data_IF_709489204085
#
_entry.id   IF_709489204085
#
_cell.length_a   1.000
_cell.length_b   1.000
_cell.length_c   1.000
_cell.angle_alpha   90.00
_cell.angle_beta   90.00
_cell.angle_gamma   90.00
#
_symmetry.space_group_name_H-M   'P 1'
#
loop_
_entity.id
_entity.type
_entity.pdbx_description
1 polymer ?
#
# COMPACT_ATOMS: atom_id res chain seq x y z
N UNK A 1 -21.18 43.06 52.45
CA UNK A 1 -22.23 43.94 52.30
C UNK A 1 -22.43 44.14 51.20
N UNK A 2 -24.04 44.19 50.58
CA UNK A 2 -24.62 45.20 49.91
C UNK A 2 -23.93 44.90 48.47
N UNK A 3 -24.63 44.88 47.34
CA UNK A 3 -26.09 45.33 47.35
C UNK A 3 -26.76 44.80 46.19
N UNK A 4 -27.75 44.39 46.39
CA UNK A 4 -28.90 43.71 45.16
C UNK A 4 -28.93 45.49 43.96
N UNK A 5 -29.74 45.15 42.63
CA UNK A 5 -30.80 46.03 42.30
C UNK A 5 -30.33 45.22 40.92
N UNK A 6 -31.66 45.41 39.69
CA UNK A 6 -32.90 45.50 39.52
C UNK A 6 -33.13 44.69 38.10
N UNK A 7 -34.12 44.15 38.49
CA UNK A 7 -34.99 44.01 37.35
C UNK A 7 -35.92 44.66 36.70
N UNK A 8 -35.84 44.53 35.23
CA UNK A 8 -36.91 45.15 34.15
C UNK A 8 -37.06 44.67 33.66
N UNK A 9 -37.98 43.66 33.24
CA UNK A 9 -39.31 43.23 32.69
C UNK A 9 -39.33 44.05 31.20
N UNK A 10 -39.25 44.41 30.09
CA UNK A 10 -39.99 44.64 29.35
C UNK A 10 -41.22 43.94 28.02
N UNK A 11 -42.50 43.29 28.51
CA UNK A 11 -43.29 42.55 28.05
C UNK A 11 -43.19 43.59 26.69
N UNK A 12 -42.69 42.96 24.97
CA UNK A 12 -43.50 43.51 23.99
C UNK A 12 -44.71 42.50 23.38
N UNK A 13 -45.52 43.05 23.38
CA UNK A 13 -46.93 42.48 22.83
C UNK A 13 -46.95 42.23 21.41
N UNK A 14 -47.11 41.15 21.21
CA UNK A 14 -47.23 40.26 19.71
C UNK A 14 -48.21 41.09 19.34
N UNK A 15 -48.07 41.36 17.63
CA UNK A 15 -48.88 41.16 16.77
C UNK A 15 -47.83 41.08 15.53
N UNK A 16 -47.59 40.35 14.93
CA UNK A 16 -47.42 40.33 13.19
C UNK A 16 -47.97 38.89 12.51
N UNK A 17 -48.95 39.41 11.58
CA UNK A 17 -49.86 38.49 10.99
C UNK A 17 -49.46 36.95 10.35
N UNK A 18 -49.99 36.81 10.06
CA UNK A 18 -50.20 34.86 9.60
C UNK A 18 -49.70 35.15 7.63
N UNK A 19 -48.65 35.93 7.56
CA UNK A 19 -48.41 36.06 6.44
C UNK A 19 -46.87 35.20 5.81
N UNK A 20 -46.18 34.80 7.11
CA UNK A 20 -44.78 34.22 7.19
C UNK A 20 -44.77 32.91 7.25
N UNK A 21 -45.82 32.19 7.18
CA UNK A 21 -45.91 30.64 7.13
C UNK A 21 -45.69 30.40 5.28
N UNK A 22 -45.45 30.89 4.47
CA UNK A 22 -45.10 30.48 3.58
C UNK A 22 -44.09 30.68 2.92
N UNK A 23 -43.40 31.27 3.30
CA UNK A 23 -42.09 31.63 2.83
C UNK A 23 -41.27 30.75 3.61
N UNK A 24 -41.29 30.11 4.69
CA UNK A 24 -40.31 29.42 5.39
C UNK A 24 -40.57 28.07 4.95
N UNK A 25 -41.51 27.22 3.99
CA UNK A 25 -41.62 26.16 3.71
C UNK A 25 -40.74 25.97 2.10
N UNK A 26 -40.44 27.32 1.42
CA UNK A 26 -39.73 27.06 0.37
C UNK A 26 -38.50 27.19 0.49
N UNK A 27 -37.81 27.55 2.03
CA UNK A 27 -36.06 27.81 2.46
C UNK A 27 -35.68 26.76 2.76
N UNK A 28 -36.80 25.81 3.57
CA UNK A 28 -36.22 24.52 3.98
C UNK A 28 -35.87 23.36 2.95
N UNK A 29 -37.25 23.50 1.49
CA UNK A 29 -36.92 22.69 0.65
C UNK A 29 -35.12 23.03 -0.04
N UNK A 30 -34.71 23.68 -0.09
CA UNK A 30 -33.46 24.43 -0.82
C UNK A 30 -32.31 24.17 0.32
N UNK A 31 -32.67 24.37 0.97
CA UNK A 31 -31.40 23.80 2.15
C UNK A 31 -31.11 22.08 2.43
N UNK A 32 -32.35 21.33 2.41
CA UNK A 32 -32.20 20.03 1.81
C UNK A 32 -31.47 19.75 0.66
N UNK A 33 -32.10 20.09 -0.87
CA UNK A 33 -30.69 19.94 -1.36
C UNK A 33 -29.33 20.44 -1.64
N UNK A 34 -28.94 21.29 -0.68
CA UNK A 34 -27.76 21.75 -0.38
C UNK A 34 -27.03 20.68 -0.04
N UNK A 35 -27.28 20.30 1.34
CA UNK A 35 -26.58 19.35 2.61
C UNK A 35 -26.23 17.92 1.73
N UNK A 36 -26.78 17.63 0.57
CA UNK A 36 -26.94 16.32 -0.17
C UNK A 36 -25.41 16.17 -1.29
N UNK A 37 -25.45 17.57 -1.56
CA UNK A 37 -24.35 17.55 -2.72
C UNK A 37 -22.56 18.04 -1.99
N UNK A 38 -22.62 18.19 -1.05
CA UNK A 38 -21.53 18.79 -0.04
C UNK A 38 -21.12 17.86 0.38
N UNK A 39 -21.27 16.25 0.73
CA UNK A 39 -21.32 15.29 1.34
C UNK A 39 -20.16 14.53 -0.15
N UNK A 40 -20.26 14.47 -1.02
CA UNK A 40 -19.58 13.85 -1.91
C UNK A 40 -17.96 14.88 -2.68
N UNK A 41 -17.58 15.96 -1.55
CA UNK A 41 -16.37 16.21 -1.61
C UNK A 41 -15.23 15.70 -1.19
N UNK A 42 -14.52 14.77 -1.33
CA UNK A 42 -13.05 14.44 -1.49
C UNK A 42 -13.22 12.94 -0.97
N UNK A 43 -13.95 12.09 -1.57
CA UNK A 43 -13.53 10.67 -1.18
C UNK A 43 -11.89 10.18 -1.88
N UNK A 44 -11.13 9.68 -1.71
CA UNK A 44 -9.78 9.09 -1.83
C UNK A 44 -10.06 8.70 -3.09
N UNK A 45 -9.45 8.83 -4.33
CA UNK A 45 -9.94 7.75 -5.04
C UNK A 45 -8.41 7.01 -5.47
N UNK A 46 -8.43 5.69 -6.34
CA UNK A 46 -7.97 4.93 -6.90
C UNK A 46 -6.11 5.98 -8.01
N UNK A 47 -6.63 7.22 -8.55
CA UNK A 47 -6.21 7.71 -9.46
C UNK A 47 -5.44 8.73 -8.33
N UNK A 48 -6.06 9.05 -7.59
CA UNK A 48 -4.94 9.91 -6.25
C UNK A 48 -4.30 8.76 -5.32
N UNK A 49 -4.33 7.84 -5.52
CA UNK A 49 -3.37 6.96 -4.82
C UNK A 49 -1.51 6.53 -5.74
N UNK A 50 -2.56 6.60 -6.74
CA UNK A 50 -1.21 6.56 -8.00
C UNK A 50 -0.67 7.59 -8.12
N UNK A 51 -1.25 8.84 -7.85
CA UNK A 51 -0.73 10.17 -8.35
C UNK A 51 0.50 10.05 -7.23
N UNK A 52 0.19 9.60 -5.77
CA UNK A 52 1.10 9.91 -4.57
C UNK A 52 1.93 8.96 -4.34
N UNK A 53 1.95 8.06 -5.30
CA UNK A 53 3.55 6.92 -5.52
C UNK A 53 4.33 7.66 -5.65
N UNK A 54 4.58 9.30 -6.56
CA UNK A 54 5.11 9.92 -6.48
C UNK A 54 5.88 11.29 -6.59
N UNK A 55 4.81 11.45 -5.19
CA UNK A 55 5.17 12.79 -4.52
C UNK A 55 5.69 12.22 -3.30
N UNK A 56 6.13 13.46 -2.78
CA UNK A 56 6.88 13.94 -1.87
C UNK A 56 6.43 13.49 -0.18
N UNK A 57 4.86 13.88 0.05
CA UNK A 57 3.91 13.75 0.63
C UNK A 57 3.11 12.05 0.93
N UNK A 58 3.84 11.47 -0.64
CA UNK A 58 2.92 10.37 -0.56
C UNK A 58 3.12 9.37 0.55
N UNK A 59 4.10 8.74 0.54
CA UNK A 59 4.26 7.52 2.04
C UNK A 59 3.60 8.12 2.77
N UNK A 60 3.48 9.44 3.68
CA UNK A 60 2.06 10.58 4.74
C UNK A 60 0.67 9.97 4.65
N UNK A 61 0.42 10.22 2.97
CA UNK A 61 -0.77 9.83 2.90
C UNK A 61 -1.15 8.72 2.37
N UNK A 62 -0.34 7.70 2.06
CA UNK A 62 -0.32 6.34 1.86
C UNK A 62 -1.05 5.68 3.39
N UNK A 63 0.00 5.82 4.45
CA UNK A 63 -0.17 5.37 5.42
C UNK A 63 -1.19 5.71 6.04
N UNK A 64 -1.71 7.28 5.96
CA UNK A 64 -3.35 7.65 6.27
C UNK A 64 -3.79 6.82 6.13
N UNK A 65 -3.93 6.92 4.94
CA UNK A 65 -5.54 5.81 4.11
C UNK A 65 -5.47 4.85 4.47
N UNK A 66 -3.87 3.50 4.39
CA UNK A 66 -4.43 2.52 4.77
C UNK A 66 -4.04 1.92 6.37
N UNK A 67 -4.46 3.04 7.32
CA UNK A 67 -4.15 3.01 9.05
C UNK A 67 -5.45 3.33 9.04
N UNK A 68 -6.26 4.49 8.32
CA UNK A 68 -7.36 4.76 8.90
C UNK A 68 -9.09 4.28 8.49
N UNK A 69 -9.85 3.68 9.60
CA UNK A 69 -10.87 2.75 9.70
C UNK A 69 -12.03 3.83 8.29
N UNK A 70 -12.05 4.78 8.32
CA UNK A 70 -12.93 5.63 8.25
C UNK A 70 -12.93 5.25 6.00
N UNK A 71 -12.27 4.56 5.84
CA UNK A 71 -11.38 4.56 4.34
C UNK A 71 -12.25 2.75 4.10
N UNK A 72 -12.76 2.58 3.20
CA UNK A 72 -13.47 1.32 2.40
C UNK A 72 -12.02 0.37 3.13
N UNK A 73 -12.08 -0.93 2.66
CA UNK A 73 -11.28 -1.97 3.08
C UNK A 73 -10.68 -1.80 1.61
N UNK A 74 -11.32 -1.47 0.18
CA UNK A 74 -10.47 -1.89 -1.28
C UNK A 74 -9.17 -0.08 -1.23
N UNK A 75 -9.82 0.59 -0.68
CA UNK A 75 -9.16 1.68 -0.59
C UNK A 75 -7.82 1.58 0.04
N UNK A 76 -8.02 1.06 1.14
CA UNK A 76 -6.99 0.66 2.08
C UNK A 76 -5.56 -0.25 1.60
N UNK A 77 -6.75 -1.36 0.79
CA UNK A 77 -5.63 -2.48 0.07
C UNK A 77 -4.95 -1.35 -0.82
N UNK A 78 -5.65 -0.83 -1.81
CA UNK A 78 -5.21 -0.21 -2.60
C UNK A 78 -3.73 0.97 -2.29
N UNK A 79 -3.96 1.68 -1.06
CA UNK A 79 -2.90 2.26 -0.70
C UNK A 79 -1.89 1.63 -0.39
N UNK A 80 -2.38 0.45 0.06
CA UNK A 80 -0.91 -0.61 0.38
C UNK A 80 0.03 -1.18 -0.65
N UNK A 81 -0.47 -1.02 -1.49
CA UNK A 81 -0.15 -1.74 -3.30
C UNK A 81 0.85 -0.36 -3.52
N UNK A 82 -0.22 1.00 -3.53
CA UNK A 82 0.74 2.14 -3.98
C UNK A 82 1.68 1.83 -3.19
N UNK A 83 2.14 1.74 -1.71
CA UNK A 83 3.19 1.50 -1.10
C UNK A 83 4.06 0.69 -1.58
N UNK A 84 3.90 -0.27 -2.33
CA UNK A 84 4.49 -1.46 -3.42
C UNK A 84 5.46 -0.49 -4.24
N UNK A 85 4.44 0.09 -4.57
CA UNK A 85 4.79 0.59 -6.05
C UNK A 85 5.48 2.01 -5.80
N UNK A 86 5.93 2.57 -4.76
CA UNK A 86 6.42 3.88 -4.65
C UNK A 86 8.18 4.02 -5.31
N UNK A 87 8.09 4.77 -6.45
CA UNK A 87 9.26 5.34 -6.79
C UNK A 87 10.30 5.48 -5.87
N UNK A 88 11.89 4.97 -5.92
CA UNK A 88 12.65 4.80 -4.73
C UNK A 88 13.20 6.72 -5.28
N UNK A 89 13.77 7.33 -4.24
CA UNK A 89 14.30 8.28 -4.19
C UNK A 89 15.27 8.58 -3.19
N UNK A 90 16.20 8.95 -3.99
CA UNK A 90 18.07 9.08 -3.35
C UNK A 90 18.13 7.92 -3.40
N UNK A 91 18.15 6.60 -4.64
CA UNK A 91 18.41 5.48 -3.98
C UNK A 91 17.74 4.47 -3.32
N UNK A 92 16.76 4.98 -2.63
CA UNK A 92 16.06 4.49 -1.40
C UNK A 92 14.32 3.99 -1.68
N UNK A 93 13.73 2.59 -1.89
CA UNK A 93 12.44 2.45 -1.55
C UNK A 93 11.71 2.44 -0.82
N UNK A 94 11.60 3.80 -0.05
CA UNK A 94 10.57 4.16 1.02
C UNK A 94 9.36 3.69 1.26
N UNK A 95 8.45 3.27 0.39
CA UNK A 95 7.31 2.54 0.41
C UNK A 95 7.32 1.36 1.50
N UNK A 96 8.41 -0.12 1.40
CA UNK A 96 8.47 -0.79 2.02
C UNK A 96 8.47 -0.79 3.48
N UNK A 97 9.99 -0.01 4.04
CA UNK A 97 10.38 -0.03 4.68
C UNK A 97 10.16 1.41 5.66
N UNK A 98 9.94 2.26 4.90
CA UNK A 98 9.92 3.61 5.08
C UNK A 98 11.13 4.15 5.41
N UNK A 99 11.23 5.15 5.74
CA UNK A 99 12.42 6.29 6.22
C UNK A 99 12.70 7.00 6.89
N UNK A 100 13.65 7.59 7.85
CA UNK A 100 14.13 8.31 9.28
C UNK A 100 12.59 8.21 10.14
N UNK A 101 11.63 9.75 9.85
CA UNK A 101 10.52 9.67 10.52
C UNK A 101 9.22 9.61 9.75
N UNK A 102 9.54 8.70 8.64
CA UNK A 102 7.85 8.24 7.80
C UNK A 102 7.91 6.57 7.85
N UNK A 103 6.97 6.05 8.17
CA UNK A 103 6.62 4.92 8.84
C UNK A 103 6.67 4.54 7.00
N UNK A 104 6.79 3.31 6.41
CA UNK A 104 6.67 2.25 5.98
C UNK A 104 5.52 1.48 5.97
N UNK A 105 5.74 0.16 4.76
CA UNK A 105 3.75 -0.64 4.43
C UNK A 105 4.44 -1.36 5.69
N UNK A 106 5.22 -1.92 6.28
CA UNK A 106 5.60 -2.94 7.31
C UNK A 106 5.09 -1.87 9.09
N UNK A 107 5.55 -1.16 9.16
CA UNK A 107 5.07 -0.67 10.33
C UNK A 107 3.37 -0.11 10.32
N UNK A 108 2.91 0.41 9.01
CA UNK A 108 1.83 0.25 9.01
C UNK A 108 0.85 -0.01 9.47
N UNK A 109 1.08 -1.39 8.63
CA UNK A 109 0.47 -2.86 9.32
C UNK A 109 0.42 -3.62 10.58
N UNK A 110 2.09 -3.17 10.78
CA UNK A 110 2.10 -3.07 12.26
C UNK A 110 0.99 -2.50 13.16
N UNK A 111 0.74 -1.53 13.01
CA UNK A 111 0.11 -0.16 13.68
C UNK A 111 -1.49 -0.66 13.57
N UNK A 112 -2.06 -1.57 12.07
CA UNK A 112 -3.25 -1.92 12.49
C UNK A 112 -4.12 -3.07 12.84
N UNK A 113 -4.94 -3.33 13.62
CA UNK A 113 -5.73 -4.71 14.83
C UNK A 113 -5.23 -5.59 13.39
N UNK A 114 -5.08 -7.09 14.52
CA UNK A 114 -5.18 -8.02 13.52
C UNK A 114 -5.53 -8.20 12.51
N UNK A 115 -7.33 -8.44 13.00
CA UNK A 115 -8.41 -8.99 11.89
C UNK A 115 -8.54 -8.24 10.80
N UNK A 116 -8.02 -7.19 10.99
CA UNK A 116 -8.40 -6.07 9.98
C UNK A 116 -6.91 -5.60 9.05
N UNK A 117 -5.47 -6.45 9.94
CA UNK A 117 -4.61 -6.65 8.69
C UNK A 117 -4.70 -7.53 8.15
N UNK A 118 -5.05 -8.89 8.42
CA UNK A 118 -5.35 -10.10 8.22
C UNK A 118 -6.09 -10.07 6.80
N UNK A 119 -7.55 -9.18 7.13
CA UNK A 119 -8.12 -9.27 5.30
C UNK A 119 -7.42 -8.11 4.29
N UNK A 120 -6.57 -6.88 5.26
CA UNK A 120 -5.77 -6.52 3.92
C UNK A 120 -4.78 -7.16 3.20
N UNK A 121 -3.92 -7.86 3.73
CA UNK A 121 -2.32 -8.80 3.56
C UNK A 121 -3.48 -9.90 2.53
N UNK A 122 -4.07 -11.01 3.06
CA UNK A 122 -4.92 -11.59 2.26
C UNK A 122 -5.53 -11.18 0.69
N UNK A 123 -5.95 -9.90 0.78
CA UNK A 123 -6.10 -9.31 -0.23
C UNK A 123 -4.81 -8.76 -1.37
N UNK A 124 -3.86 -7.94 -0.78
CA UNK A 124 -2.56 -8.24 -1.05
C UNK A 124 -1.79 -8.88 -1.98
N UNK A 125 -2.07 -10.64 -1.24
CA UNK A 125 -0.98 -11.85 -1.71
C UNK A 125 -1.66 -11.68 -3.06
N UNK A 126 -2.73 -12.19 -3.32
CA UNK A 126 -2.97 -12.63 -4.77
C UNK A 126 -2.38 -11.47 -6.22
N UNK A 127 -2.46 -10.31 -5.51
CA UNK A 127 -1.81 -8.99 -6.55
C UNK A 127 -0.33 -8.93 -6.56
N UNK A 128 -0.08 -9.27 -5.68
CA UNK A 128 1.98 -9.52 -5.64
C UNK A 128 2.12 -10.85 -6.09
N UNK A 129 1.51 -11.78 -5.88
CA UNK A 129 2.03 -12.67 -7.42
C UNK A 129 1.32 -12.60 -8.54
N UNK A 130 0.33 -12.00 -8.97
CA UNK A 130 -0.33 -11.56 -10.26
C UNK A 130 1.06 -10.64 -10.72
N UNK A 131 1.56 -9.91 -10.26
CA UNK A 131 2.83 -9.12 -10.94
C UNK A 131 3.87 -9.60 -10.64
N UNK A 132 4.10 -10.49 -10.14
CA UNK A 132 5.41 -11.37 -9.88
C UNK A 132 5.48 -12.20 -11.30
N UNK A 133 4.61 -12.60 -11.68
CA UNK A 133 4.54 -13.62 -12.73
C UNK A 133 4.70 -12.79 -13.93
N UNK A 134 4.23 -11.87 -14.16
CA UNK A 134 4.52 -11.10 -15.14
C UNK A 134 5.65 -10.87 -15.74
N UNK A 135 5.84 -11.54 -17.07
CA UNK A 135 7.28 -11.30 -17.89
C UNK A 135 8.13 -10.41 -17.62
N UNK A 136 9.64 -10.31 -17.54
CA UNK A 136 10.06 -8.38 -17.52
C UNK A 136 9.67 -8.32 -19.12
N UNK A 137 9.79 -6.72 -19.08
CA UNK A 137 9.90 -6.10 -20.02
C UNK A 137 10.83 -5.83 -20.90
N UNK A 138 10.88 -6.12 -22.12
CA UNK A 138 11.59 -6.59 -23.72
C UNK A 138 12.84 -4.83 -23.67
N UNK A 139 13.61 -5.10 -23.75
CA UNK A 139 14.67 -4.11 -24.01
C UNK A 139 13.80 -3.76 -25.67
N UNK A 140 13.77 -2.02 -25.78
CA UNK A 140 13.52 -2.25 -27.60
C UNK A 140 14.56 -1.93 -28.32
N UNK A 141 14.92 -2.29 -29.51
CA UNK A 141 16.18 -1.93 -29.93
C UNK A 141 16.99 -0.71 -30.09
N UNK A 142 18.41 -0.57 -29.19
CA UNK A 142 18.27 0.65 -29.04
C UNK A 142 18.31 1.40 -28.02
N UNK A 143 17.44 0.75 -26.75
CA UNK A 143 17.25 1.36 -25.52
C UNK A 143 17.27 0.08 -24.57
N UNK A 144 17.64 1.27 -23.17
CA UNK A 144 17.98 0.30 -22.11
C UNK A 144 16.66 -0.46 -21.96
N UNK A 145 16.32 -1.41 -21.41
CA UNK A 145 14.66 -2.12 -20.93
C UNK A 145 14.60 -0.94 -19.76
N UNK A 146 12.99 -1.26 -19.85
CA UNK A 146 12.55 -0.97 -18.44
C UNK A 146 12.58 -1.34 -17.64
N UNK A 147 12.29 -0.25 -16.19
CA UNK A 147 12.20 -1.15 -15.04
C UNK A 147 11.24 -2.25 -14.98
N UNK A 148 11.64 -3.25 -14.54
CA UNK A 148 10.91 -4.73 -14.32
C UNK A 148 10.33 -4.29 -12.95
N UNK A 149 8.72 -3.88 -12.96
CA UNK A 149 7.99 -3.19 -11.57
C UNK A 149 7.84 -4.94 -10.76
N UNK A 150 7.71 -5.75 -11.30
CA UNK A 150 8.07 -7.06 -10.19
C UNK A 150 8.60 -7.49 -9.44
N UNK A 151 10.07 -6.37 -9.24
CA UNK A 151 10.67 -6.15 -8.65
C UNK A 151 10.38 -5.53 -7.32
N UNK A 152 10.00 -4.67 -7.35
CA UNK A 152 8.51 -4.11 -6.17
C UNK A 152 7.75 -5.09 -5.09
N UNK A 153 7.09 -6.00 -5.76
CA UNK A 153 6.07 -7.11 -5.34
C UNK A 153 6.87 -7.93 -5.37
N UNK A 154 7.93 -8.59 -5.42
CA UNK A 154 8.70 -9.23 -4.94
C UNK A 154 9.44 -9.21 -3.72
N UNK A 155 10.15 -7.68 -3.41
CA UNK A 155 10.46 -7.08 -2.58
C UNK A 155 9.53 -6.72 -1.18
N UNK A 156 7.92 -7.12 -1.74
CA UNK A 156 7.26 -6.60 -0.75
C UNK A 156 6.79 -8.27 -0.18
N UNK A 157 6.84 -8.91 -0.97
CA UNK A 157 6.18 -10.57 -0.80
C UNK A 157 7.56 -10.91 0.59
N UNK A 158 9.14 -10.86 -0.12
CA UNK A 158 9.73 -10.98 0.60
C UNK A 158 9.83 -10.54 2.36
N UNK A 159 9.75 -8.96 2.09
CA UNK A 159 9.51 -8.43 3.35
C UNK A 159 8.56 -8.74 4.47
N UNK A 160 7.10 -9.10 3.95
CA UNK A 160 6.11 -9.62 4.41
C UNK A 160 6.45 -10.68 5.55
N UNK A 161 7.34 -11.77 4.67
CA UNK A 161 7.43 -12.98 5.44
C UNK A 161 8.02 -12.91 6.47
N UNK A 162 9.64 -12.02 6.01
CA UNK A 162 10.87 -11.71 6.96
C UNK A 162 10.43 -10.80 8.30
N UNK A 163 9.72 -9.57 7.68
CA UNK A 163 9.21 -8.77 9.00
C UNK A 163 9.02 -9.66 10.43
N UNK A 164 9.52 -9.44 11.29
CA UNK A 164 9.04 -9.74 12.70
C UNK A 164 8.46 -11.65 12.65
N UNK A 165 9.56 -12.02 12.11
CA UNK A 165 9.19 -13.65 11.60
C UNK A 165 7.80 -13.58 11.15
N UNK A 166 7.59 -13.20 9.95
CA UNK A 166 6.51 -13.53 9.42
C UNK A 166 4.68 -13.10 10.06
N UNK A 167 4.71 -12.34 11.14
CA UNK A 167 4.14 -11.93 12.07
C UNK A 167 2.99 -11.16 11.35
N UNK A 168 3.09 -10.32 10.78
CA UNK A 168 2.20 -9.83 9.17
C UNK A 168 1.67 -10.66 8.60
N UNK A 169 1.76 -11.95 8.23
CA UNK A 169 0.95 -13.09 7.06
C UNK A 169 0.20 -13.91 8.10
N UNK A 170 -0.67 -13.86 7.94
CA UNK A 170 -1.56 -15.11 9.06
C UNK A 170 -1.92 -16.19 8.05
N UNK A 171 -1.83 -17.22 8.67
CA UNK A 171 -2.33 -18.53 7.93
C UNK A 171 -1.22 -19.47 7.01
N UNK A 172 -0.58 -20.12 7.38
CA UNK A 172 0.16 -21.10 6.45
C UNK A 172 0.14 -21.41 5.28
N UNK A 173 -1.10 -21.32 4.79
CA UNK A 173 -1.55 -21.54 3.33
C UNK A 173 -0.84 -20.19 2.81
N UNK A 174 -1.01 -18.91 3.06
CA UNK A 174 -0.95 -17.66 2.82
C UNK A 174 0.53 -17.48 2.31
N UNK A 175 1.56 -18.03 3.58
CA UNK A 175 2.87 -18.10 3.60
C UNK A 175 3.36 -18.65 2.61
N UNK A 176 2.75 -19.83 2.65
CA UNK A 176 3.44 -21.30 1.54
C UNK A 176 3.05 -20.98 -0.15
N UNK A 177 1.89 -19.74 -0.18
CA UNK A 177 1.91 -19.12 -1.37
C UNK A 177 2.51 -18.52 -1.90
N UNK A 178 3.29 -17.05 -1.17
CA UNK A 178 4.07 -16.68 -1.46
C UNK A 178 5.78 -16.97 -1.00
N UNK A 179 5.75 -18.06 -0.54
CA UNK A 179 7.00 -18.73 -0.69
C UNK A 179 7.10 -19.66 -2.06
N UNK A 180 6.39 -19.87 -2.52
CA UNK A 180 6.07 -20.43 -4.22
C UNK A 180 5.96 -19.30 -5.14
N UNK A 181 5.68 -18.07 -4.79
CA UNK A 181 6.11 -16.94 -5.81
C UNK A 181 7.15 -16.60 -6.01
N UNK A 182 8.14 -16.66 -5.17
CA UNK A 182 9.23 -15.86 -4.79
C UNK A 182 9.80 -17.18 -5.28
N UNK A 183 9.61 -18.27 -5.09
CA UNK A 183 10.64 -18.95 -5.42
C UNK A 183 10.61 -19.40 -7.39
N UNK A 184 9.54 -19.16 -7.78
CA UNK A 184 9.25 -19.26 -8.78
C UNK A 184 9.44 -17.84 -9.72
N UNK A 185 9.46 -16.58 -9.28
CA UNK A 185 9.79 -15.44 -9.87
C UNK A 185 11.16 -15.33 -9.67
N UNK A 186 11.92 -15.93 -8.64
CA UNK A 186 13.73 -15.96 -8.84
C UNK A 186 14.38 -16.90 -9.77
N UNK A 187 13.44 -17.93 -10.23
CA UNK A 187 14.15 -18.62 -11.25
C UNK A 187 13.84 -18.09 -12.38
N UNK A 188 12.72 -17.65 -12.54
CA UNK A 188 12.54 -16.16 -14.07
C UNK A 188 13.39 -15.59 -14.24
N UNK A 189 13.87 -15.91 -15.57
CA UNK A 189 15.52 -15.49 -15.87
C UNK A 189 16.14 -15.31 -14.79
N UNK A 190 16.24 -15.89 -14.08
CA UNK A 190 17.40 -16.12 -12.87
C UNK A 190 18.84 -15.16 -13.04
N UNK A 191 19.60 -15.63 -14.08
CA UNK A 191 20.67 -14.83 -14.29
C UNK A 191 21.24 -13.44 -14.35
N UNK A 192 19.56 -12.82 -14.98
CA UNK A 192 19.81 -11.42 -15.55
C UNK A 192 19.12 -10.98 -14.10
N UNK A 193 18.45 -11.65 -13.16
CA UNK A 193 17.62 -10.71 -11.78
C UNK A 193 19.06 -10.69 -10.96
N UNK A 194 19.95 -11.88 -10.79
CA UNK A 194 21.11 -12.09 -9.99
C UNK A 194 21.86 -11.08 -10.04
N UNK A 195 22.01 -10.24 -11.21
CA UNK A 195 22.65 -9.41 -11.79
C UNK A 195 22.25 -7.95 -11.63
N UNK A 196 20.95 -7.29 -11.03
CA UNK A 196 19.74 -6.24 -10.88
C UNK A 196 20.33 -6.19 -9.69
N UNK A 197 21.13 -4.39 -9.78
CA UNK A 197 21.38 -3.70 -8.19
C UNK A 197 20.43 -3.32 -8.27
N UNK A 198 19.37 -2.69 -8.35
CA UNK A 198 18.17 -1.66 -8.31
C UNK A 198 17.43 -2.69 -6.84
N UNK A 199 17.31 -3.72 -6.59
CA UNK A 199 16.57 -4.42 -5.91
C UNK A 199 17.15 -3.98 -4.62
N UNK A 200 15.38 -4.15 -3.61
CA UNK A 200 16.03 -4.05 -2.32
C UNK A 200 16.49 -5.13 -1.52
N UNK A 201 16.26 -6.58 -1.45
CA UNK A 201 16.43 -7.52 -1.39
C UNK A 201 16.84 -8.42 -2.71
N UNK A 202 18.45 -8.78 -2.68
CA UNK A 202 19.19 -9.06 -3.53
C UNK A 202 18.11 -10.96 -3.78
N UNK A 203 18.23 -11.57 -5.07
CA UNK A 203 17.90 -12.70 -5.19
C UNK A 203 18.70 -13.60 -4.19
N UNK A 204 20.00 -13.97 -4.18
CA UNK A 204 20.96 -14.22 -3.33
C UNK A 204 19.92 -14.58 -1.89
N UNK A 205 19.72 -13.34 -1.73
CA UNK A 205 19.00 -13.11 0.01
C UNK A 205 17.63 -13.96 0.31
N UNK A 206 16.87 -13.59 -0.73
CA UNK A 206 15.69 -14.47 -0.97
C UNK A 206 15.97 -16.26 -0.96
N UNK A 207 16.67 -16.25 -2.38
CA UNK A 207 16.82 -17.98 -1.81
C UNK A 207 17.45 -18.49 -0.55
N UNK A 208 18.32 -18.00 0.00
CA UNK A 208 18.12 -17.44 1.45
C UNK A 208 17.85 -18.24 2.65
N UNK A 209 17.12 -17.33 2.28
CA UNK A 209 15.46 -17.21 2.88
C UNK A 209 14.54 -18.55 3.20
N UNK A 210 14.44 -19.05 1.59
CA UNK A 210 13.83 -19.67 1.27
C UNK A 210 14.16 -21.23 1.74
N UNK A 211 15.53 -21.31 1.67
CA UNK A 211 16.15 -22.72 2.12
C UNK A 211 15.72 -24.09 1.37
N UNK A 212 15.97 -24.81 1.73
CA UNK A 212 15.67 -25.91 0.68
C UNK A 212 14.99 -26.15 -0.29
N UNK A 213 13.75 -25.38 0.15
CA UNK A 213 12.80 -25.02 -0.89
C UNK A 213 13.43 -24.57 -2.33
N UNK A 214 13.86 -23.53 -1.54
CA UNK A 214 14.56 -22.22 -2.81
C UNK A 214 15.75 -22.85 -3.70
N UNK A 215 16.91 -23.57 -2.83
CA UNK A 215 17.84 -24.64 -3.38
C UNK A 215 17.73 -25.72 -4.33
N UNK A 216 16.28 -26.53 -3.98
CA UNK A 216 15.66 -27.28 -4.85
C UNK A 216 15.63 -27.15 -6.13
N UNK A 217 15.32 -25.85 -6.87
CA UNK A 217 15.21 -25.44 -7.94
C UNK A 217 16.36 -24.92 -8.74
N UNK A 218 17.23 -24.59 -8.31
CA UNK A 218 19.25 -24.47 -8.68
C UNK A 218 19.50 -25.25 -9.70
N UNK A 219 19.53 -26.58 -9.40
CA UNK A 219 20.18 -27.27 -10.32
C UNK A 219 19.72 -27.27 -11.65
N UNK A 220 18.65 -26.64 -12.31
CA UNK A 220 18.19 -26.78 -14.19
C UNK A 220 18.67 -25.04 -14.36
N UNK A 221 19.55 -24.41 -13.54
CA UNK A 221 19.94 -23.30 -13.74
C UNK A 221 21.64 -23.38 -13.77
N UNK A 222 22.22 -24.57 -13.24
CA UNK A 222 23.59 -25.10 -13.37
C UNK A 222 24.21 -25.33 -14.63
N UNK A 223 23.78 -24.94 -15.92
CA UNK A 223 24.37 -25.54 -17.03
C UNK A 223 25.60 -25.08 -17.75
N UNK A 224 26.42 -25.99 -17.66
CA UNK A 224 27.95 -25.25 -18.88
C UNK A 224 27.34 -24.08 -19.53
N UNK A 225 28.23 -22.90 -19.31
CA UNK A 225 28.50 -21.85 -20.02
C UNK A 225 27.47 -20.56 -19.19
N UNK A 226 26.63 -20.97 -18.34
CA UNK A 226 25.38 -19.86 -17.83
C UNK A 226 26.30 -19.24 -17.09
N UNK A 227 25.55 -17.39 -17.51
CA UNK A 227 26.50 -16.83 -16.87
C UNK A 227 26.31 -16.87 -15.38
N UNK A 228 27.51 -16.47 -14.42
CA UNK A 228 27.61 -16.31 -13.10
C UNK A 228 27.52 -18.06 -12.23
N UNK A 229 28.06 -19.00 -12.99
CA UNK A 229 27.70 -20.00 -12.73
C UNK A 229 28.55 -20.45 -11.12
N UNK A 230 29.63 -19.58 -10.76
CA UNK A 230 30.58 -19.88 -9.61
C UNK A 230 29.31 -19.13 -8.54
N UNK A 231 28.87 -17.99 -8.71
CA UNK A 231 28.17 -17.18 -7.81
C UNK A 231 26.94 -17.92 -7.56
N UNK A 232 26.30 -18.93 -8.41
CA UNK A 232 24.66 -20.11 -7.98
C UNK A 232 25.38 -21.11 -7.31
N UNK A 233 26.52 -21.35 -7.77
CA UNK A 233 27.20 -22.68 -6.82
C UNK A 233 27.79 -22.19 -5.73
N UNK A 234 27.80 -20.95 -4.69
CA UNK A 234 27.75 -20.46 -3.96
C UNK A 234 26.24 -20.48 -3.20
N UNK A 235 25.61 -20.90 -3.52
CA UNK A 235 23.74 -20.87 -3.15
C UNK A 235 23.72 -22.47 -2.56
N UNK A 236 24.15 -23.20 -2.84
CA UNK A 236 24.28 -24.72 -2.89
C UNK A 236 24.88 -24.74 -1.60
#
# INVERSE_FOLDING_TARGET
PRMARYAKTKRFSAKLGASWARTLQLVTLGAAIGIGAASQGCRTSNDDIDRWTTTAQGPRKLVAVLTHDKYPLEIRVEAAMGMVRMKARGGRRIGINGQDDQPGLLSALESIPPAVREKIVSRMVPRLEAEMKKEPPKAQAGQAAPADPSFDHKDAAYALLTHNEGTLVQGEEIKQRLRVALIDWSMTNFADRLEESSQLYGVEQVLRFLGADGVARLPPQLVPGAKKLDRMADLI
#
